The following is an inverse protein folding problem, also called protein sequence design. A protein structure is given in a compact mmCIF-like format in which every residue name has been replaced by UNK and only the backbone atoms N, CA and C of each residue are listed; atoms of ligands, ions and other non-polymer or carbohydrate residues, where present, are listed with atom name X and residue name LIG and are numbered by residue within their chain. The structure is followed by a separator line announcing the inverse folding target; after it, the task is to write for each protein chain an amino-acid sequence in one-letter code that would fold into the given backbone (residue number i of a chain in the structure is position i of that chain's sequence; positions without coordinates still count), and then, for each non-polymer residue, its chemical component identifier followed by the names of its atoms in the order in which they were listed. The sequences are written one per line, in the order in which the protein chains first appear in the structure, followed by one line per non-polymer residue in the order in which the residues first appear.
data_IF_822719679321
#
_entry.id   IF_822719679321
#
_cell.length_a   1.000
_cell.length_b   1.000
_cell.length_c   1.000
_cell.angle_alpha   90.00
_cell.angle_beta   90.00
_cell.angle_gamma   90.00
#
_symmetry.space_group_name_H-M   'P 1'
#
loop_
_entity.id
_entity.type
_entity.pdbx_description
1 polymer ?
#
# COMPACT_ATOMS: atom_id res chain seq x y z
N UNK A 1 60.85 -2.64 -4.39
CA UNK A 1 61.57 -4.18 -3.71
C UNK A 1 60.55 -4.75 -3.67
N UNK A 2 60.33 -6.05 -4.59
CA UNK A 2 60.84 -7.26 -4.59
C UNK A 2 59.13 -8.24 -3.17
N UNK A 3 58.24 -8.71 -4.25
CA UNK A 3 58.66 -9.94 -4.87
C UNK A 3 57.95 -10.80 -3.55
N UNK A 4 57.05 -11.72 -4.04
CA UNK A 4 56.80 -13.39 -4.75
C UNK A 4 55.85 -13.81 -4.17
N UNK A 5 54.86 -14.13 -5.27
CA UNK A 5 54.78 -15.44 -5.68
C UNK A 5 54.17 -16.85 -5.29
N UNK A 6 53.65 -17.73 -5.86
CA UNK A 6 53.04 -18.58 -4.87
C UNK A 6 51.57 -19.17 -5.44
N UNK A 7 51.25 -19.52 -6.63
CA UNK A 7 51.08 -20.86 -7.63
C UNK A 7 51.02 -22.08 -7.03
N UNK A 8 49.74 -22.65 -6.99
CA UNK A 8 49.44 -23.92 -6.51
C UNK A 8 48.34 -24.43 -7.08
N UNK A 9 48.70 -25.04 -8.31
CA UNK A 9 47.88 -26.06 -9.45
C UNK A 9 47.81 -27.51 -9.06
N UNK A 10 46.48 -27.97 -9.06
CA UNK A 10 46.30 -29.73 -8.83
C UNK A 10 44.87 -30.06 -8.80
N UNK A 11 44.25 -29.70 -9.88
CA UNK A 11 43.90 -31.60 -10.76
C UNK A 11 43.04 -32.39 -10.39
N UNK A 12 41.93 -32.73 -10.97
CA UNK A 12 41.06 -33.71 -11.49
C UNK A 12 40.15 -34.34 -10.49
N UNK A 13 39.56 -35.09 -11.37
CA UNK A 13 38.80 -35.87 -10.53
C UNK A 13 36.93 -35.88 -11.49
N UNK A 14 37.21 -36.25 -12.64
CA UNK A 14 36.04 -36.74 -13.45
C UNK A 14 35.47 -38.41 -13.08
N UNK A 15 34.24 -38.55 -12.82
CA UNK A 15 33.58 -39.77 -12.68
C UNK A 15 32.48 -39.44 -13.51
N UNK A 16 32.03 -40.33 -14.39
CA UNK A 16 30.91 -40.41 -15.47
C UNK A 16 29.72 -40.71 -14.86
N UNK A 17 28.21 -40.46 -14.94
CA UNK A 17 27.05 -40.96 -15.67
C UNK A 17 26.42 -41.76 -14.91
N UNK A 18 24.96 -41.48 -14.61
CA UNK A 18 24.44 -42.84 -14.94
C UNK A 18 23.02 -41.97 -15.39
N UNK A 19 22.56 -42.27 -16.88
CA UNK A 19 21.05 -42.00 -17.50
C UNK A 19 19.88 -43.04 -16.41
N UNK A 20 18.91 -42.21 -16.18
CA UNK A 20 17.69 -43.13 -15.53
C UNK A 20 16.65 -41.98 -16.02
N UNK A 21 15.94 -42.16 -16.89
CA UNK A 21 15.08 -41.88 -17.67
C UNK A 21 13.83 -42.89 -16.71
N UNK A 22 12.67 -42.50 -16.26
CA UNK A 22 12.00 -42.70 -15.95
C UNK A 22 10.44 -41.78 -16.01
N UNK A 23 9.75 -41.84 -17.02
CA UNK A 23 8.47 -41.25 -16.94
C UNK A 23 7.56 -41.43 -16.26
N UNK A 24 6.44 -40.26 -15.76
CA UNK A 24 5.24 -40.29 -15.13
C UNK A 24 4.79 -39.08 -15.04
N UNK A 25 4.02 -39.19 -16.04
CA UNK A 25 2.80 -38.56 -16.02
C UNK A 25 2.34 -37.41 -14.95
N UNK A 26 1.61 -36.38 -15.46
CA UNK A 26 0.29 -35.54 -14.67
C UNK A 26 0.59 -35.11 -12.97
N UNK A 27 0.60 -33.94 -13.47
CA UNK A 27 0.08 -33.02 -11.78
C UNK A 27 0.16 -31.76 -12.55
N UNK A 28 -1.14 -31.34 -13.13
CA UNK A 28 -1.68 -30.46 -13.38
C UNK A 28 -2.62 -29.94 -12.26
N UNK A 29 -1.88 -29.44 -11.24
CA UNK A 29 -3.03 -28.90 -9.89
C UNK A 29 -1.87 -27.32 -9.48
N UNK A 30 -2.11 -26.19 -9.54
CA UNK A 30 -2.11 -25.09 -8.35
C UNK A 30 -1.09 -24.37 -8.50
N UNK A 31 -1.13 -23.08 -9.56
CA UNK A 31 -0.26 -21.62 -9.20
C UNK A 31 -0.78 -20.96 -9.98
N UNK A 32 -2.57 -20.56 -9.76
CA UNK A 32 -2.69 -19.41 -10.36
C UNK A 32 -3.51 -18.54 -8.93
N UNK A 33 -2.62 -19.10 -7.53
CA UNK A 33 -3.99 -17.45 -6.73
C UNK A 33 -2.46 -16.91 -5.70
N UNK A 34 -1.63 -16.57 -6.42
CA UNK A 34 -0.99 -15.79 -5.61
C UNK A 34 -0.35 -14.59 -6.41
N UNK A 35 -1.54 -13.68 -7.30
CA UNK A 35 -1.47 -12.35 -8.04
C UNK A 35 -3.01 -11.62 -7.18
N UNK A 36 -3.48 -11.77 -6.04
CA UNK A 36 -4.61 -11.34 -5.75
C UNK A 36 -4.27 -10.74 -4.57
N UNK A 37 -2.94 -10.72 -3.46
CA UNK A 37 -2.66 -9.96 -2.64
C UNK A 37 -2.14 -8.68 -2.46
N UNK A 38 -2.16 -8.02 -3.03
CA UNK A 38 -1.52 -6.80 -2.81
C UNK A 38 -2.80 -5.46 -2.05
N UNK A 39 -3.69 -5.45 -2.69
CA UNK A 39 -4.50 -3.91 -1.96
C UNK A 39 -5.46 -4.55 -1.54
N UNK A 40 -6.07 -5.70 -0.80
CA UNK A 40 -6.63 -5.90 0.20
C UNK A 40 -6.36 -5.93 1.21
N UNK A 41 -5.46 -6.28 1.61
CA UNK A 41 -4.15 -6.07 2.98
C UNK A 41 -4.49 -4.92 3.57
N UNK A 42 -4.22 -3.58 2.44
CA UNK A 42 -3.96 -2.60 2.78
C UNK A 42 -5.42 -2.00 2.92
N UNK A 43 -6.47 -2.11 2.73
CA UNK A 43 -7.91 -1.64 2.87
C UNK A 43 -8.56 -2.03 4.05
N UNK A 44 -7.94 -3.54 4.45
CA UNK A 44 -8.47 -4.30 5.62
C UNK A 44 -7.20 -3.36 6.75
N UNK A 45 -6.40 -2.73 6.59
CA UNK A 45 -4.99 -2.16 7.74
C UNK A 45 -5.80 -1.22 7.93
N UNK A 46 -6.05 -0.60 7.03
CA UNK A 46 -6.75 0.90 7.30
C UNK A 46 -8.07 1.19 8.06
N UNK A 47 -8.98 -0.17 7.98
CA UNK A 47 -10.33 -0.36 8.59
C UNK A 47 -9.86 -0.69 10.05
N UNK A 48 -8.88 -1.56 10.28
CA UNK A 48 -8.14 -1.93 11.53
C UNK A 48 -7.76 -0.94 12.21
N UNK A 49 -7.24 0.14 11.54
CA UNK A 49 -6.53 1.39 12.16
C UNK A 49 -7.62 2.28 12.44
N UNK A 50 -8.27 2.20 11.79
CA UNK A 50 -9.77 3.04 12.09
C UNK A 50 -10.69 2.65 13.24
N UNK A 51 -10.72 1.19 13.39
CA UNK A 51 -11.36 0.58 14.21
C UNK A 51 -10.81 0.88 15.64
N UNK A 52 -9.33 0.43 15.84
CA UNK A 52 -8.53 0.89 17.31
C UNK A 52 -8.75 2.66 17.30
N UNK A 53 -8.75 3.17 16.46
CA UNK A 53 -8.47 4.94 16.85
C UNK A 53 -10.30 5.03 17.37
N UNK A 54 -11.13 4.49 16.59
CA UNK A 54 -12.36 5.00 17.42
C UNK A 54 -12.69 4.33 18.73
N UNK A 55 -12.41 3.13 19.12
CA UNK A 55 -12.14 2.53 20.58
C UNK A 55 -11.45 3.54 21.49
N UNK A 56 -9.98 3.86 20.47
CA UNK A 56 -9.03 4.55 22.17
C UNK A 56 -10.06 6.28 22.14
N UNK A 57 -10.68 6.64 21.39
CA UNK A 57 -11.01 8.11 21.01
C UNK A 57 -12.46 7.82 22.30
N UNK A 58 -13.40 7.21 22.50
CA UNK A 58 -14.06 6.52 23.50
C UNK A 58 -15.44 8.00 23.10
N UNK A 59 -15.69 8.18 21.41
CA UNK A 59 -16.30 8.92 21.34
C UNK A 59 -17.92 8.96 21.87
N UNK A 60 -18.41 10.66 22.41
CA UNK A 60 -19.85 10.46 22.65
C UNK A 60 -21.00 10.39 21.06
N UNK A 61 -22.37 9.68 21.47
CA UNK A 61 -22.89 9.94 20.95
C UNK A 61 -23.52 11.31 19.76
N UNK A 62 -23.27 12.53 20.58
CA UNK A 62 -22.81 13.61 19.62
C UNK A 62 -21.82 14.46 18.72
N UNK A 63 -21.08 13.13 18.70
CA UNK A 63 -19.41 13.53 18.14
C UNK A 63 -19.41 12.14 16.70
N UNK A 64 -20.29 11.06 16.92
CA UNK A 64 -20.16 10.06 15.71
C UNK A 64 -20.32 10.58 14.85
N UNK A 65 -21.09 11.23 14.43
CA UNK A 65 -21.82 11.51 12.68
C UNK A 65 -20.26 12.62 12.35
N UNK A 66 -19.45 13.13 13.14
CA UNK A 66 -18.49 13.97 12.55
C UNK A 66 -17.11 12.88 12.43
N UNK A 67 -17.09 11.72 13.45
CA UNK A 67 -15.87 10.42 12.95
C UNK A 67 -16.79 9.85 11.56
N UNK A 68 -18.17 9.69 11.55
CA UNK A 68 -18.56 9.24 10.46
C UNK A 68 -18.19 9.88 9.07
N UNK A 69 -18.54 11.05 9.08
CA UNK A 69 -17.94 11.84 7.80
C UNK A 69 -16.57 11.85 7.58
N UNK A 70 -15.38 11.80 8.92
CA UNK A 70 -13.99 11.92 8.21
C UNK A 70 -13.95 10.75 7.73
N UNK A 71 -13.84 9.18 8.59
CA UNK A 71 -13.79 7.87 8.02
C UNK A 71 -14.29 7.76 6.39
N UNK A 72 -15.68 8.20 6.11
CA UNK A 72 -16.42 8.29 4.83
C UNK A 72 -15.56 8.53 3.61
N UNK A 73 -15.03 9.83 4.13
CA UNK A 73 -13.86 10.71 2.79
C UNK A 73 -12.76 9.73 3.08
N UNK A 74 -11.92 9.68 4.12
CA UNK A 74 -11.11 8.60 3.75
C UNK A 74 -10.66 7.35 3.01
N UNK A 75 -12.03 6.53 3.67
CA UNK A 75 -12.79 5.58 2.51
C UNK A 75 -12.66 5.36 1.22
N UNK A 76 -13.26 7.18 1.15
CA UNK A 76 -13.45 7.09 -0.82
C UNK A 76 -12.15 7.23 -1.10
N UNK A 77 -11.07 8.43 -0.51
CA UNK A 77 -10.01 8.49 -1.03
C UNK A 77 -9.05 6.88 -1.36
N UNK A 78 -8.98 5.74 -0.51
CA UNK A 78 -8.43 4.75 -0.33
C UNK A 78 -9.13 3.93 -1.59
N UNK A 79 -10.23 3.90 -1.59
CA UNK A 79 -11.11 3.07 -2.73
C UNK A 79 -10.42 3.46 -4.15
N UNK A 80 -10.52 5.12 -4.47
CA UNK A 80 -10.38 5.55 -5.60
C UNK A 80 -8.82 5.21 -6.30
N UNK A 81 -8.04 5.01 -4.82
CA UNK A 81 -6.10 5.65 -5.24
C UNK A 81 -6.27 3.84 -5.54
N UNK A 82 -7.09 2.40 -4.89
CA UNK A 82 -7.23 1.19 -5.37
C UNK A 82 -7.66 1.09 -6.67
N UNK A 83 -8.94 1.45 -7.05
CA UNK A 83 -9.39 1.77 -8.79
C UNK A 83 -8.21 2.22 -9.59
N UNK A 84 -7.78 3.28 -9.27
CA UNK A 84 -6.67 3.91 -10.46
C UNK A 84 -5.69 2.86 -10.41
N UNK A 85 -5.07 2.20 -9.54
CA UNK A 85 -3.84 1.14 -9.36
C UNK A 85 -4.26 0.00 -10.49
N UNK A 86 -5.53 -0.42 -10.26
CA UNK A 86 -6.50 -1.13 -11.13
C UNK A 86 -6.24 -1.10 -12.31
N UNK A 87 -6.95 0.11 -13.13
CA UNK A 87 -7.46 0.46 -13.71
C UNK A 87 -6.06 0.95 -15.06
N UNK A 88 -5.28 -0.25 -15.63
CA UNK A 88 -4.63 -0.35 -16.84
C UNK A 88 -5.48 0.48 -17.98
N UNK A 89 -5.14 1.53 -18.37
CA UNK A 89 -5.40 2.35 -19.38
C UNK A 89 -5.08 1.64 -20.27
N UNK A 90 -6.11 1.15 -21.60
CA UNK A 90 -5.69 1.18 -23.07
C UNK A 90 -4.73 1.91 -23.55
N UNK A 91 -4.24 1.90 -24.23
CA UNK A 91 -3.14 2.32 -25.29
C UNK A 91 -3.02 4.31 -25.35
N UNK A 92 -2.82 4.75 -23.81
CA UNK A 92 -3.20 6.34 -24.29
C UNK A 92 -1.41 6.57 -25.00
N UNK A 93 -1.62 8.00 -25.85
CA UNK A 93 -0.86 8.31 -26.50
C UNK A 93 -0.06 9.18 -25.00
N UNK A 94 1.08 10.00 -25.22
CA UNK A 94 2.02 10.56 -24.40
C UNK A 94 0.96 11.40 -24.06
N UNK A 95 0.35 12.38 -24.29
CA UNK A 95 -0.33 13.91 -24.31
C UNK A 95 -1.16 13.63 -22.99
N UNK A 96 -2.22 12.34 -23.47
CA UNK A 96 -3.23 11.76 -22.77
C UNK A 96 -2.43 11.17 -21.46
N UNK A 97 -1.71 10.41 -21.50
CA UNK A 97 -0.89 10.26 -19.95
C UNK A 97 -0.42 11.45 -19.21
N UNK A 98 -0.24 12.00 -19.85
CA UNK A 98 0.14 13.81 -19.04
C UNK A 98 -1.11 14.36 -18.43
N UNK A 99 -2.06 14.19 -19.18
CA UNK A 99 -3.37 14.98 -18.65
C UNK A 99 -3.54 14.10 -17.53
N UNK A 100 -3.96 12.50 -17.72
CA UNK A 100 -4.49 11.71 -16.76
C UNK A 100 -3.42 11.79 -15.06
N UNK A 101 -2.60 11.80 -15.32
CA UNK A 101 -1.28 12.37 -14.27
C UNK A 101 -1.34 13.81 -13.51
N UNK A 102 -2.16 14.67 -14.33
CA UNK A 102 -2.01 16.18 -13.54
C UNK A 102 -4.15 15.68 -12.94
N UNK A 103 -4.90 15.44 -13.99
CA UNK A 103 -6.18 15.25 -13.06
C UNK A 103 -5.97 14.50 -11.74
N UNK A 104 -5.24 13.26 -12.31
CA UNK A 104 -5.39 12.21 -10.52
C UNK A 104 -4.80 12.81 -9.93
N UNK A 105 -3.73 14.08 -10.02
CA UNK A 105 -3.30 14.92 -8.65
C UNK A 105 -3.88 15.84 -8.37
N UNK A 106 -5.11 16.65 -9.11
CA UNK A 106 -6.17 17.13 -8.51
C UNK A 106 -7.27 16.18 -8.12
N UNK A 107 -7.57 15.97 -8.63
CA UNK A 107 -8.46 14.64 -7.43
C UNK A 107 -7.92 14.36 -6.21
N UNK A 108 -6.77 13.97 -6.02
CA UNK A 108 -6.55 13.33 -4.40
C UNK A 108 -6.14 14.93 -4.10
N UNK A 109 -5.85 15.47 -4.24
CA UNK A 109 -5.58 17.24 -4.07
C UNK A 109 -7.02 18.01 -2.91
N UNK A 110 -7.61 17.57 -4.09
CA UNK A 110 -9.70 17.91 -3.45
C UNK A 110 -9.94 17.04 -2.34
N UNK A 111 -9.46 16.04 -3.04
CA UNK A 111 -10.10 14.97 -1.79
C UNK A 111 -9.33 14.71 -0.47
N UNK A 112 -7.82 15.24 -0.45
CA UNK A 112 -7.23 15.34 0.69
C UNK A 112 -7.74 16.75 1.49
N UNK A 113 -8.41 17.73 0.92
CA UNK A 113 -8.93 19.00 1.00
C UNK A 113 -10.07 18.93 1.95
N UNK A 114 -10.85 17.75 1.49
CA UNK A 114 -12.06 17.66 1.99
C UNK A 114 -11.79 16.19 3.30
N UNK A 115 -10.91 15.60 2.91
CA UNK A 115 -10.72 14.69 4.53
C UNK A 115 -10.17 15.88 5.95
N UNK A 116 -9.10 16.72 5.18
CA UNK A 116 -8.73 17.42 6.32
C UNK A 116 -9.43 18.62 7.02
N UNK A 117 -10.60 19.18 5.90
CA UNK A 117 -12.02 19.75 6.34
C UNK A 117 -12.30 18.86 7.85
N UNK A 118 -12.73 17.48 7.23
CA UNK A 118 -13.37 16.88 7.89
C UNK A 118 -13.01 16.52 9.52
N UNK A 119 -11.46 15.92 9.13
CA UNK A 119 -10.70 16.12 10.15
C UNK A 119 -10.37 17.19 11.38
N UNK A 120 -10.46 18.37 10.68
CA UNK A 120 -10.45 19.77 11.80
C UNK A 120 -11.94 19.82 12.51
N UNK A 121 -13.20 19.80 12.06
CA UNK A 121 -14.31 19.74 12.40
C UNK A 121 -14.34 18.32 13.48
N UNK A 122 -14.13 17.17 13.37
CA UNK A 122 -13.74 16.13 13.96
C UNK A 122 -12.94 16.57 15.63
N UNK A 123 -12.01 17.07 15.02
CA UNK A 123 -10.51 17.30 16.34
C UNK A 123 -11.64 18.22 17.05
N UNK A 124 -12.12 19.56 16.85
CA UNK A 124 -12.94 20.80 17.20
C UNK A 124 -14.22 20.15 18.07
N UNK A 125 -14.38 19.27 17.84
CA UNK A 125 -15.89 18.26 18.96
C UNK A 125 -14.68 17.53 19.83
N UNK A 126 -13.71 17.29 19.77
CA UNK A 126 -13.31 16.19 21.03
C UNK A 126 -12.85 17.43 21.75
N UNK A 127 -13.18 16.38 23.17
CA UNK A 127 -12.13 16.78 24.49
C UNK A 127 -10.51 17.06 24.37
N UNK A 128 -10.08 17.83 25.42
CA UNK A 128 -8.45 17.68 25.48
C UNK A 128 -8.09 16.12 25.66
N UNK A 129 -8.39 15.65 25.97
CA UNK A 129 -7.95 14.06 26.83
C UNK A 129 -8.33 13.44 25.27
N UNK A 130 -9.33 13.29 24.33
CA UNK A 130 -9.41 12.55 23.15
C UNK A 130 -8.60 13.60 21.63
N UNK A 131 -8.51 14.59 22.12
CA UNK A 131 -7.01 15.38 21.29
C UNK A 131 -6.23 14.80 21.85
N UNK A 132 -5.25 15.02 23.07
CA UNK A 132 -4.34 14.42 23.10
C UNK A 132 -3.99 12.42 22.46
N UNK A 133 -5.44 11.82 22.30
CA UNK A 133 -5.54 10.62 21.39
C UNK A 133 -5.32 10.91 20.00
N UNK A 134 -6.01 11.94 19.77
CA UNK A 134 -6.16 12.06 18.17
C UNK A 134 -4.71 12.58 17.59
N UNK A 135 -4.10 13.43 17.80
CA UNK A 135 -2.68 14.14 17.32
C UNK A 135 -2.02 13.14 17.17
N UNK A 136 -1.25 12.22 17.59
CA UNK A 136 -0.05 11.81 16.65
C UNK A 136 -0.63 10.35 15.65
N UNK A 137 -2.05 10.39 15.36
CA UNK A 137 -3.06 9.41 14.56
C UNK A 137 -3.33 9.93 13.71
N UNK A 138 -4.38 11.10 13.59
CA UNK A 138 -4.81 11.61 12.38
C UNK A 138 -3.93 12.32 11.39
N UNK A 139 -2.87 12.77 11.65
CA UNK A 139 -1.96 13.05 10.16
C UNK A 139 -1.54 11.89 9.43
N UNK A 140 -1.42 10.33 10.66
CA UNK A 140 -0.95 9.51 9.97
C UNK A 140 -1.86 8.57 9.43
N UNK A 141 -3.06 8.74 9.73
CA UNK A 141 -3.67 7.95 9.10
C UNK A 141 -4.15 8.75 7.70
N UNK A 142 -4.19 9.68 7.64
CA UNK A 142 -4.76 10.61 6.54
C UNK A 142 -3.47 10.30 5.52
N UNK A 143 -2.36 9.87 5.59
CA UNK A 143 -1.36 9.37 4.72
C UNK A 143 -1.29 7.67 4.60
N UNK A 144 -2.16 7.32 4.95
CA UNK A 144 -1.94 5.92 4.89
C UNK A 144 -2.46 5.38 3.43
N UNK A 145 -3.67 6.22 2.71
CA UNK A 145 -3.82 5.47 1.66
C UNK A 145 -2.74 5.87 0.53
N UNK A 146 -2.39 6.93 0.20
CA UNK A 146 -0.74 8.04 -0.28
C UNK A 146 0.41 6.63 -0.45
N UNK A 147 0.85 6.31 1.07
CA UNK A 147 2.01 5.89 1.20
C UNK A 147 1.62 4.91 0.22
N UNK A 148 0.80 3.87 0.16
CA UNK A 148 0.89 2.76 -1.33
C UNK A 148 1.70 3.34 -2.84
N UNK A 149 1.58 4.29 -3.01
CA UNK A 149 2.04 4.78 -4.28
C UNK A 149 3.49 5.22 -4.39
N UNK A 150 4.47 5.26 -3.47
CA UNK A 150 6.07 5.42 -4.07
C UNK A 150 6.52 4.24 -4.20
N UNK A 151 6.64 4.50 -5.93
CA UNK A 151 7.50 3.36 -6.58
C UNK A 151 9.14 3.94 -5.90
N UNK A 152 9.63 2.75 -5.53
CA UNK A 152 10.63 2.71 -5.41
C UNK A 152 11.81 3.04 -6.75
N UNK A 153 12.12 4.34 -6.44
CA UNK A 153 13.16 5.39 -7.69
C UNK A 153 14.05 4.37 -7.52
N UNK A 154 14.30 2.87 -8.50
CA UNK A 154 15.61 2.49 -8.56
C UNK A 154 16.15 2.61 -9.75
#
# INVERSE_FOLDING_TARGET
MKRRAGLGLLLAGVTTAALAQFGGRRGKRGGDDQKKGGEEPRVNQIEVTLHEFHEDLKLTDAQEPAWETYVEKLRALARDVARESRSRPAQLDLLQRIDRIVDSARNRLTALEDIAQSAKSLYAGLTPEQQKTADPRLANIIAMPLAARSPMLN
#
